data_IF_838739799882
#
_entry.id   IF_838739799882
#
_cell.length_a   1.000
_cell.length_b   1.000
_cell.length_c   1.000
_cell.angle_alpha   90.00
_cell.angle_beta   90.00
_cell.angle_gamma   90.00
#
_symmetry.space_group_name_H-M   'P 1'
#
loop_
_entity.id
_entity.type
_entity.pdbx_description
1 polymer ?
#
# COMPACT_ATOMS: atom_id res chain seq x y z
N UNK A 1 -15.53 0.35 -5.11
CA UNK A 1 -14.27 0.63 -5.64
C UNK A 1 -14.48 0.16 -7.16
N UNK A 2 -15.42 0.01 -7.58
CA UNK A 2 -15.67 -0.53 -9.15
C UNK A 2 -15.67 -0.22 -10.66
N UNK A 3 -15.44 0.94 -10.38
CA UNK A 3 -16.23 2.03 -11.44
C UNK A 3 -14.68 2.97 -12.04
N UNK A 4 -13.76 3.67 -10.71
CA UNK A 4 -13.17 4.61 -10.99
C UNK A 4 -11.72 4.54 -11.80
N UNK A 5 -10.98 3.55 -11.04
CA UNK A 5 -9.62 2.88 -11.97
C UNK A 5 -10.05 2.05 -12.95
N UNK A 6 -9.87 2.22 -14.32
CA UNK A 6 -9.68 0.75 -15.01
C UNK A 6 -8.40 0.18 -15.23
N UNK A 7 -8.56 -1.18 -15.42
CA UNK A 7 -7.72 -1.99 -14.54
C UNK A 7 -5.94 -1.77 -15.91
N UNK A 8 -5.31 -1.25 -15.41
CA UNK A 8 -4.10 -1.03 -16.14
C UNK A 8 -3.26 -2.00 -16.98
N UNK A 9 -3.49 -3.35 -16.47
CA UNK A 9 -2.72 -4.75 -17.06
C UNK A 9 -3.16 -5.77 -16.49
N UNK A 10 -3.59 -6.86 -16.79
CA UNK A 10 -3.98 -7.82 -16.45
C UNK A 10 -4.87 -8.18 -15.53
N UNK A 11 -6.04 -7.04 -15.13
CA UNK A 11 -6.87 -7.05 -14.23
C UNK A 11 -6.07 -6.29 -13.14
N UNK A 12 -4.94 -5.93 -12.73
CA UNK A 12 -4.16 -5.67 -11.87
C UNK A 12 -4.73 -4.01 -11.71
N UNK A 13 -5.20 -3.35 -10.41
CA UNK A 13 -5.31 -2.14 -10.37
C UNK A 13 -4.65 -1.18 -9.18
N UNK A 14 -4.33 -0.10 -9.56
CA UNK A 14 -3.83 0.60 -8.29
C UNK A 14 -4.35 0.34 -7.31
N UNK A 15 -3.72 -0.34 -6.07
CA UNK A 15 -4.20 -0.95 -5.10
C UNK A 15 -4.24 0.70 -3.95
N UNK A 16 -5.43 0.97 -4.20
CA UNK A 16 -6.20 2.07 -3.00
C UNK A 16 -6.28 1.31 -1.17
N UNK A 17 -5.75 0.31 -1.20
CA UNK A 17 -6.06 -0.37 0.06
C UNK A 17 -4.17 -0.32 0.83
N UNK A 18 -3.68 -0.27 -0.18
CA UNK A 18 -1.84 -0.29 0.21
C UNK A 18 -2.10 1.39 0.44
N UNK A 19 -2.62 2.31 -0.01
CA UNK A 19 -2.38 3.81 0.38
C UNK A 19 -3.10 3.96 1.53
N UNK A 20 -4.22 3.39 2.09
CA UNK A 20 -4.72 3.48 3.14
C UNK A 20 -3.88 2.70 4.14
N UNK A 21 -3.26 1.47 3.91
CA UNK A 21 -2.46 0.75 4.83
C UNK A 21 -1.12 1.74 5.27
N UNK A 22 -0.54 2.25 4.01
CA UNK A 22 0.40 2.67 4.74
C UNK A 22 0.11 4.26 5.64
N UNK A 23 -0.92 4.61 5.24
CA UNK A 23 -1.48 5.91 5.86
C UNK A 23 -2.01 5.37 7.07
N UNK A 24 -2.27 4.49 7.51
CA UNK A 24 -2.78 4.04 8.78
C UNK A 24 -1.84 3.78 9.71
N UNK A 25 -0.31 3.02 9.09
CA UNK A 25 0.95 2.87 10.17
C UNK A 25 1.68 4.07 10.06
N UNK A 26 1.53 4.82 9.57
CA UNK A 26 2.16 6.47 9.07
C UNK A 26 0.97 7.12 10.76
N UNK A 27 -0.06 7.14 10.87
CA UNK A 27 -1.20 7.77 11.81
C UNK A 27 -0.72 6.55 12.68
N UNK A 28 -0.42 5.31 13.32
CA UNK A 28 -0.54 5.01 14.15
C UNK A 28 0.70 3.30 14.34
N UNK A 29 1.94 4.15 14.29
CA UNK A 29 3.12 3.27 14.16
C UNK A 29 3.27 2.61 15.17
N UNK A 30 2.47 1.80 15.57
CA UNK A 30 2.37 0.45 16.29
C UNK A 30 2.48 -1.07 16.04
N UNK A 31 3.03 -1.90 16.30
CA UNK A 31 3.34 -3.70 15.61
C UNK A 31 1.59 -4.01 16.04
N UNK A 32 1.24 -3.42 16.93
CA UNK A 32 -0.52 -4.35 17.10
C UNK A 32 -1.15 -3.93 16.27
N UNK A 33 -0.84 -2.46 15.80
CA UNK A 33 -1.95 -2.46 14.76
C UNK A 33 -1.64 -2.45 12.97
N UNK A 34 -0.34 -2.23 13.04
CA UNK A 34 0.34 -2.57 11.75
C UNK A 34 -0.08 -4.17 11.50
N UNK A 35 0.29 -4.95 12.48
CA UNK A 35 -0.44 -6.72 12.57
C UNK A 35 -1.92 -6.97 12.11
N UNK A 36 -3.00 -6.04 12.74
CA UNK A 36 -4.23 -6.20 12.37
C UNK A 36 -4.46 -5.36 10.90
N UNK A 37 -4.00 -4.26 11.05
CA UNK A 37 -4.52 -3.92 9.65
C UNK A 37 -3.65 -4.81 8.31
N UNK A 38 -2.33 -4.97 8.23
CA UNK A 38 -2.17 -5.72 7.08
C UNK A 38 -2.37 -6.92 7.22
N UNK A 39 -2.86 -7.58 7.88
CA UNK A 39 -3.69 -9.05 8.15
C UNK A 39 -4.96 -8.63 7.32
N UNK A 40 -6.12 -7.33 7.82
CA UNK A 40 -7.57 -7.11 7.24
C UNK A 40 -7.01 -6.76 5.52
N UNK A 41 -5.73 -5.95 5.40
CA UNK A 41 -5.54 -5.52 4.13
C UNK A 41 -5.52 -6.94 3.22
N UNK A 42 -4.57 -8.03 3.49
CA UNK A 42 -4.25 -8.81 3.13
C UNK A 42 -5.57 -9.73 1.75
N UNK A 43 -6.43 -9.99 3.56
CA UNK A 43 -7.53 -10.77 3.23
C UNK A 43 -8.28 -10.17 2.10
N UNK A 44 -8.54 -8.63 2.48
CA UNK A 44 -9.55 -7.75 1.55
C UNK A 44 -8.94 -8.38 -0.08
N UNK A 45 -7.66 -7.86 -0.03
CA UNK A 45 -6.97 -7.83 -1.07
C UNK A 45 -6.60 -9.08 -1.92
N UNK A 46 -6.84 -9.82 -0.85
CA UNK A 46 -7.19 -11.27 -2.09
C UNK A 46 -8.52 -11.72 -2.09
N UNK A 47 -9.45 -11.16 -1.50
CA UNK A 47 -10.78 -11.63 -1.36
C UNK A 47 -11.38 -10.74 -3.25
N UNK A 48 -10.67 -9.34 -3.43
CA UNK A 48 -10.99 -8.27 -4.49
C UNK A 48 -10.24 -8.67 -5.84
N UNK A 49 -9.01 -8.98 -5.54
CA UNK A 49 -7.64 -9.20 -6.92
C UNK A 49 -8.49 -9.60 -8.22
N UNK A 50 -8.15 -8.95 -8.82
CA UNK A 50 -8.32 -9.76 -10.36
C UNK A 50 -7.14 -10.16 -11.06
N UNK A 51 -6.34 -10.27 -10.29
CA UNK A 51 -5.10 -10.85 -11.08
C UNK A 51 -4.93 -12.50 -10.70
N UNK A 52 -4.80 -13.11 -11.65
CA UNK A 52 -4.99 -14.66 -11.37
C UNK A 52 -4.07 -15.06 -10.49
N UNK A 53 -4.67 -16.43 -9.73
CA UNK A 53 -3.81 -16.86 -8.37
C UNK A 53 -3.66 -15.50 -7.09
N UNK A 54 -3.73 -14.17 -7.16
CA UNK A 54 -3.58 -13.63 -6.61
C UNK A 54 -3.53 -13.81 -5.12
N UNK A 55 -4.68 -14.55 -4.96
CA UNK A 55 -4.97 -14.32 -3.35
C UNK A 55 -3.94 -14.71 -2.61
N UNK A 56 -3.26 -15.67 -3.16
CA UNK A 56 -1.80 -16.18 -1.97
C UNK A 56 -1.31 -15.20 -2.34
N UNK A 57 -0.36 -14.75 -3.53
CA UNK A 57 0.42 -13.93 -3.08
C UNK A 57 0.17 -12.34 -2.41
N UNK A 58 -0.94 -11.71 -2.50
CA UNK A 58 -1.49 -10.48 -1.27
C UNK A 58 -1.78 -11.06 0.01
N UNK A 59 -1.99 -12.62 0.40
CA UNK A 59 -1.91 -12.77 1.70
C UNK A 59 -0.76 -12.45 2.19
N UNK A 60 0.18 -13.16 1.61
CA UNK A 60 1.49 -13.15 2.01
C UNK A 60 2.57 -11.45 1.72
N UNK A 61 2.30 -10.51 0.70
CA UNK A 61 2.31 -9.19 0.49
C UNK A 61 2.14 -8.40 1.14
N UNK A 62 0.96 -8.54 1.74
CA UNK A 62 0.24 -7.27 2.47
C UNK A 62 1.54 -7.29 3.87
N UNK A 63 1.40 -8.19 4.53
CA UNK A 63 2.17 -8.47 5.91
C UNK A 63 3.50 -8.42 5.99
N UNK A 64 4.24 -8.91 4.85
CA UNK A 64 5.54 -8.56 4.76
C UNK A 64 5.58 -7.09 4.43
N UNK A 65 5.21 -6.54 3.25
CA UNK A 65 5.02 -4.92 3.22
C UNK A 65 4.78 -4.15 4.27
N UNK A 66 3.74 -4.23 4.92
CA UNK A 66 3.33 -3.73 5.83
C UNK A 66 4.52 -3.44 7.03
N UNK A 67 5.29 -4.88 7.69
CA UNK A 67 6.43 -4.55 8.54
C UNK A 67 7.71 -3.67 7.62
N UNK A 68 7.82 -4.03 6.26
CA UNK A 68 8.79 -3.04 5.75
C UNK A 68 8.61 -1.89 5.70
N UNK A 69 7.34 -1.55 5.45
CA UNK A 69 6.84 -0.06 5.41
C UNK A 69 7.05 0.02 6.73
N UNK A 70 7.07 -0.10 7.62
CA UNK A 70 6.99 0.36 9.06
C UNK A 70 8.27 0.31 9.96
N UNK A 71 9.38 -0.18 8.95
CA UNK A 71 10.72 -0.14 9.72
C UNK A 71 11.39 1.17 9.00
N UNK A 72 10.58 0.82 7.45
CA UNK A 72 11.51 2.20 6.66
C UNK A 72 10.69 3.72 7.60
N UNK A 73 9.63 3.48 7.81
CA UNK A 73 8.96 4.85 8.84
C UNK A 73 9.84 5.08 9.56
N UNK A 74 9.77 4.02 10.44
CA UNK A 74 10.46 4.36 12.11
C UNK A 74 12.02 4.88 11.71
N UNK A 75 12.39 4.37 10.62
CA UNK A 75 13.84 5.37 10.01
C UNK A 75 13.85 6.63 9.42
N UNK A 76 12.72 7.07 9.00
CA UNK A 76 12.89 8.25 8.24
C UNK A 76 11.90 9.12 9.48
N UNK A 77 11.67 9.04 10.58
CA UNK A 77 11.28 9.95 11.42
C UNK A 77 12.09 11.09 11.81
N UNK A 78 13.02 11.03 11.77
CA UNK A 78 13.79 12.78 11.76
C UNK A 78 13.66 14.11 10.71
N UNK A 79 12.99 13.25 9.43
CA UNK A 79 12.46 14.35 8.26
C UNK A 79 11.34 15.25 8.66
N UNK A 80 11.26 16.63 8.65
CA UNK A 80 10.94 17.23 9.28
C UNK A 80 9.43 17.86 8.08
N UNK A 81 9.64 17.25 6.74
CA UNK A 81 8.53 17.79 5.91
C UNK A 81 7.99 16.43 5.73
N UNK A 82 6.59 16.46 6.62
CA UNK A 82 5.64 15.49 6.48
C UNK A 82 5.09 14.89 4.96
N UNK A 83 4.75 15.91 4.44
CA UNK A 83 3.95 15.54 3.35
C UNK A 83 5.18 15.11 2.22
N UNK A 84 6.49 15.75 1.98
CA UNK A 84 7.33 15.12 1.03
C UNK A 84 7.97 13.71 1.43
N UNK A 85 8.20 13.55 2.79
CA UNK A 85 8.27 12.24 3.53
C UNK A 85 7.21 11.14 3.14
N UNK A 86 5.86 11.16 3.44
CA UNK A 86 4.93 10.29 2.87
C UNK A 86 5.02 9.65 1.53
N UNK A 87 4.65 10.74 0.97
CA UNK A 87 4.99 10.76 -0.67
C UNK A 87 5.96 9.55 -0.98
N UNK A 88 7.44 10.26 -0.79
CA UNK A 88 8.23 9.32 -0.90
C UNK A 88 8.46 7.85 -0.38
N UNK A 89 7.89 7.51 0.57
CA UNK A 89 8.04 6.25 1.43
C UNK A 89 6.77 5.97 0.94
N UNK A 90 5.32 5.97 0.74
CA UNK A 90 4.54 5.16 -0.15
C UNK A 90 4.98 4.95 -1.69
N UNK A 91 5.79 5.74 -2.69
CA UNK A 91 6.35 5.45 -3.75
C UNK A 91 7.27 4.03 -3.59
N UNK A 92 8.36 3.95 -2.84
CA UNK A 92 9.36 2.93 -2.32
C UNK A 92 8.46 1.63 -1.94
N UNK A 93 7.32 2.22 -0.99
CA UNK A 93 6.66 1.19 -0.01
C UNK A 93 5.58 0.54 -1.50
N UNK A 94 5.18 1.15 -2.53
CA UNK A 94 4.41 0.41 -3.40
C UNK A 94 5.39 -0.34 -4.01
N UNK A 95 7.02 -0.03 -4.92
CA UNK A 95 7.73 -1.10 -5.67
C UNK A 95 8.12 -1.90 -4.82
N UNK A 96 8.11 -1.60 -3.60
CA UNK A 96 8.77 -3.26 -2.08
C UNK A 96 7.30 -4.21 -2.62
N UNK A 97 6.22 -3.64 -2.29
CA UNK A 97 4.99 -4.26 -2.48
C UNK A 97 4.58 -4.99 -3.60
N UNK A 98 5.04 -4.29 -4.41
CA UNK A 98 4.88 -4.92 -6.18
C UNK A 98 6.06 -5.80 -6.45
N UNK A 99 7.02 -5.68 -5.97
CA UNK A 99 8.22 -6.79 -6.32
C UNK A 99 7.84 -8.13 -5.26
N UNK A 100 7.69 -7.57 -4.07
CA UNK A 100 7.21 -9.01 -2.85
C UNK A 100 5.71 -9.56 -3.62
N UNK A 101 4.90 -9.07 -3.73
CA UNK A 101 3.54 -9.86 -4.64
C UNK A 101 4.39 -10.06 -6.13
N UNK A 102 4.66 -9.98 -6.94
CA UNK A 102 4.95 -10.05 -8.33
C UNK A 102 6.38 -11.68 -7.99
N UNK A 103 7.05 -11.59 -7.14
CA UNK A 103 7.85 -12.83 -6.61
C UNK A 103 7.41 -13.80 -6.05
N UNK A 104 6.49 -13.78 -5.29
CA UNK A 104 5.45 -15.04 -4.69
C UNK A 104 4.36 -15.24 -5.79
N UNK A 105 3.72 -14.24 -6.56
CA UNK A 105 2.66 -15.00 -8.03
C UNK A 105 3.97 -15.65 -8.73
N UNK A 106 5.09 -15.32 -9.47
CA UNK A 106 5.67 -16.21 -9.68
C UNK A 106 6.04 -17.96 -9.33
N UNK A 107 6.44 -17.53 -8.57
CA UNK A 107 7.02 -18.66 -7.58
C UNK A 107 5.84 -20.04 -7.16
N UNK A 108 4.61 -19.31 -6.49
CA UNK A 108 3.11 -19.59 -6.20
C UNK A 108 2.27 -20.16 -7.56
N UNK A 109 2.08 -19.27 -7.89
CA UNK A 109 0.69 -19.47 -9.40
C UNK A 109 1.41 -19.46 -10.72
N UNK A 110 2.72 -18.93 -10.70
CA UNK A 110 3.03 -18.85 -12.23
C UNK A 110 2.94 -17.35 -13.18
N UNK A 111 3.21 -16.92 -13.91
CA UNK A 111 3.42 -15.42 -14.32
C UNK A 111 3.06 -15.37 -15.44
N UNK A 112 1.80 -14.77 -16.33
CA UNK A 112 1.05 -14.73 -17.65
C UNK A 112 2.56 -13.94 -18.25
N UNK A 113 3.09 -13.43 -17.67
CA UNK A 113 4.37 -12.19 -18.52
C UNK A 113 5.36 -12.28 -17.58
N UNK A 114 6.04 -12.04 -19.11
CA UNK A 114 7.92 -11.72 -17.72
C UNK A 114 7.57 -10.78 -16.77
N UNK A 115 8.17 -10.99 -15.61
CA UNK A 115 8.61 -10.23 -14.44
C UNK A 115 8.94 -8.92 -14.62
N UNK A 116 9.97 -8.42 -15.47
CA UNK A 116 10.17 -6.72 -16.11
C UNK A 116 9.07 -6.19 -16.29
N UNK A 117 8.30 -6.74 -17.07
CA UNK A 117 7.42 -6.03 -17.84
C UNK A 117 6.22 -6.03 -17.03
N UNK A 118 5.83 -6.81 -16.21
CA UNK A 118 4.83 -6.46 -15.14
C UNK A 118 5.17 -5.26 -14.04
N UNK A 119 6.66 -5.15 -13.64
CA UNK A 119 7.41 -4.52 -12.95
C UNK A 119 6.98 -3.00 -13.76
N UNK A 120 7.62 -2.74 -14.69
CA UNK A 120 7.52 -1.73 -15.57
C UNK A 120 6.41 -1.22 -16.00
N UNK A 121 5.20 -2.43 -16.79
CA UNK A 121 4.17 -1.83 -17.41
C UNK A 121 2.92 -1.83 -15.84
N UNK A 122 2.87 -1.86 -14.90
CA UNK A 122 2.07 -2.30 -13.60
C UNK A 122 2.83 -1.52 -12.45
N UNK A 123 3.58 -1.87 -12.17
CA UNK A 123 3.97 -1.64 -10.14
C UNK A 123 4.66 -0.08 -10.56
N UNK A 124 5.29 0.54 -11.54
CA UNK A 124 6.13 1.65 -11.65
C UNK A 124 4.40 2.58 -11.46
N UNK A 125 3.58 2.67 -13.06
CA UNK A 125 2.48 3.23 -12.72
C UNK A 125 1.38 3.20 -11.60
N UNK A 126 1.37 2.18 -10.71
CA UNK A 126 0.58 2.13 -9.73
C UNK A 126 1.52 2.94 -8.72
N UNK A 127 2.85 2.89 -8.29
CA UNK A 127 3.78 3.44 -7.40
C UNK A 127 3.22 5.22 -7.82
N UNK A 128 3.23 5.61 -8.87
CA UNK A 128 3.11 7.11 -9.28
C UNK A 128 1.31 7.43 -8.74
N UNK A 129 0.11 6.73 -9.17
CA UNK A 129 -1.19 6.60 -8.88
C UNK A 129 -1.33 6.99 -7.29
N UNK A 130 -0.66 5.81 -6.38
CA UNK A 130 -0.60 5.74 -5.17
C UNK A 130 0.22 6.72 -4.10
N UNK A 131 1.16 7.43 -4.81
CA UNK A 131 2.09 8.74 -4.46
C UNK A 131 1.07 9.70 -4.47
N UNK A 132 0.34 9.51 -5.40
CA UNK A 132 -0.70 10.73 -5.85
C UNK A 132 -1.78 11.11 -4.76
N UNK A 133 -1.69 9.72 -5.22
CA UNK A 133 -3.30 9.39 -3.88
C UNK A 133 -2.86 10.29 -2.34
N UNK A 134 -1.58 9.52 -1.64
CA UNK A 134 -1.62 9.65 -1.08
C UNK A 134 -0.82 11.30 -0.36
N UNK A 135 -0.44 12.12 -1.67
CA UNK A 135 -0.17 13.55 -1.16
C UNK A 135 -1.18 13.85 -0.85
N UNK A 136 -2.64 13.94 -1.26
CA UNK A 136 -4.11 14.71 -1.36
C UNK A 136 -4.45 13.90 0.17
N UNK A 137 -4.60 12.61 -0.22
CA UNK A 137 -5.32 11.86 1.54
C UNK A 137 -4.65 11.97 2.69
N UNK A 138 -3.17 12.32 2.65
CA UNK A 138 -2.44 12.92 3.93
C UNK A 138 -2.75 13.98 4.83
N UNK A 139 -2.91 15.05 4.21
CA UNK A 139 -3.27 16.73 4.84
C UNK A 139 -4.99 16.29 5.16
N UNK A 140 -5.26 15.45 4.15
CA UNK A 140 -6.81 15.68 5.05
C UNK A 140 -7.43 14.75 6.00
N UNK A 141 -6.62 13.65 6.07
CA UNK A 141 -6.61 12.79 7.24
C UNK A 141 -6.06 13.22 8.24
N UNK A 142 -5.05 14.36 8.42
CA UNK A 142 -3.99 15.20 9.24
C UNK A 142 -5.32 15.75 9.77
N UNK A 143 -5.93 16.32 9.20
CA UNK A 143 -7.09 17.85 9.42
C UNK A 143 -8.37 16.95 10.23
N UNK A 144 -8.63 15.95 9.84
CA UNK A 144 -9.88 15.20 10.54
C UNK A 144 -9.41 14.74 11.84
N UNK A 145 -7.88 14.00 12.13
CA UNK A 145 -7.57 13.54 13.63
C UNK A 145 -7.04 14.89 14.36
N UNK A 146 -6.97 16.18 14.19
CA UNK A 146 -6.70 17.26 14.78
C UNK A 146 -8.23 17.63 14.90
N UNK A 147 -9.27 17.36 14.23
CA UNK A 147 -10.74 17.85 14.67
C UNK A 147 -11.05 16.62 15.66
N UNK A 148 -10.89 15.22 15.36
CA UNK A 148 -11.33 14.72 16.40
C UNK A 148 -10.37 14.67 17.85
N UNK A 149 -9.39 15.18 18.12
CA UNK A 149 -8.67 15.48 18.92
C UNK A 149 -9.24 16.47 19.66
N UNK A 150 -10.12 17.43 19.16
CA UNK A 150 -10.42 18.52 19.56
C UNK A 150 -12.17 18.12 20.06
N UNK A 151 -12.46 16.74 19.94
CA UNK A 151 -13.92 16.04 20.27
C UNK A 151 -13.70 15.54 22.03
N UNK A 152 -12.41 15.28 22.34
CA UNK A 152 -11.73 13.83 23.55
C UNK A 152 -11.45 15.21 24.59
N UNK A 153 -12.27 16.21 24.72
CA UNK A 153 -12.38 16.92 25.99
C UNK A 153 -13.94 17.31 26.27
N UNK A 154 -14.34 16.62 27.52
CA UNK A 154 -15.32 16.21 28.18
C UNK A 154 -15.50 14.59 29.60
#
# INVERSE_FOLDING_TARGET
MHTIFPPIFFGMKPDMMLVMMFLSIILFPKVQHVVVIALVTGVISALTTGFPGGQIPNMIDKPVTAFIFLALFLSCLKIKNKVVLTAVLTAIGTIVSGVIFLSAALLITGLPAALPALLVGVVLPAAVINTIAMVFVFPIAQSILRRARMIEVA
#
